data_IF_136907561953
#
_entry.id   IF_136907561953
#
_cell.length_a   1.000
_cell.length_b   1.000
_cell.length_c   1.000
_cell.angle_alpha   90.00
_cell.angle_beta   90.00
_cell.angle_gamma   90.00
#
_symmetry.space_group_name_H-M   'P 1'
#
loop_
_entity.id
_entity.type
_entity.pdbx_description
1 polymer ?
#
# COMPACT_ATOMS: atom_id res chain seq x y z
N UNK A 1 38.00 11.46 11.35
CA UNK A 1 36.87 12.54 10.79
C UNK A 1 36.11 11.05 10.66
N UNK A 2 35.07 10.93 12.09
CA UNK A 2 34.08 9.86 12.24
C UNK A 2 32.77 9.98 11.44
N UNK A 3 32.50 9.44 10.49
CA UNK A 3 31.15 9.26 9.79
C UNK A 3 30.22 8.79 10.34
N UNK A 4 29.29 9.49 10.75
CA UNK A 4 27.91 9.11 11.69
C UNK A 4 26.72 8.20 10.90
N UNK A 5 26.94 7.12 10.80
CA UNK A 5 25.94 5.86 9.97
C UNK A 5 24.84 6.65 10.97
N UNK A 6 23.54 7.56 10.27
CA UNK A 6 22.63 7.31 10.45
C UNK A 6 21.58 6.07 10.25
N UNK A 7 21.66 5.17 11.37
CA UNK A 7 20.72 4.01 11.44
C UNK A 7 19.42 4.73 11.56
N UNK A 8 18.82 4.52 10.32
CA UNK A 8 17.11 4.82 10.39
C UNK A 8 16.48 3.59 10.98
N UNK A 9 15.49 3.69 11.94
CA UNK A 9 15.46 2.16 13.23
C UNK A 9 14.33 1.59 12.33
N UNK A 10 14.66 0.21 12.79
CA UNK A 10 13.14 -0.53 12.53
C UNK A 10 11.53 0.55 13.24
N UNK A 11 10.55 0.25 12.36
CA UNK A 11 9.18 0.49 13.00
C UNK A 11 8.57 1.35 12.59
N UNK A 12 9.43 2.59 12.21
CA UNK A 12 8.97 3.96 11.99
C UNK A 12 8.74 4.41 10.54
N UNK A 13 7.93 3.70 9.40
CA UNK A 13 7.49 3.81 8.24
C UNK A 13 5.76 3.91 9.10
N UNK A 14 5.29 5.41 8.00
CA UNK A 14 4.14 5.82 8.45
C UNK A 14 3.31 5.02 7.59
N UNK A 15 2.81 3.59 8.09
CA UNK A 15 1.96 2.74 6.56
C UNK A 15 1.04 3.40 6.64
N UNK A 16 0.30 4.15 5.63
CA UNK A 16 -1.06 3.65 5.39
C UNK A 16 -2.14 2.56 5.85
N UNK A 17 -2.59 2.40 7.22
CA UNK A 17 -3.64 1.06 7.45
C UNK A 17 -4.72 1.23 6.94
N UNK A 18 -4.60 0.63 5.69
CA UNK A 18 -5.98 0.45 4.99
C UNK A 18 -6.53 -0.82 5.71
N UNK A 19 -7.79 -0.60 6.58
CA UNK A 19 -8.71 -1.18 7.77
C UNK A 19 -9.17 -0.56 8.52
N UNK A 20 -10.35 -0.79 8.69
CA UNK A 20 -11.81 -0.09 9.41
C UNK A 20 -11.17 1.21 10.83
N UNK A 21 -11.78 2.26 10.91
CA UNK A 21 -11.41 3.30 11.87
C UNK A 21 -12.35 2.92 13.19
N UNK A 22 -11.63 2.87 14.10
CA UNK A 22 -12.26 3.74 15.00
C UNK A 22 -11.69 5.11 15.05
N UNK A 23 -13.29 5.86 15.54
CA UNK A 23 -13.21 7.63 15.59
C UNK A 23 -12.39 8.07 16.72
N UNK A 24 -11.69 8.62 16.97
CA UNK A 24 -11.89 9.91 17.70
C UNK A 24 -12.10 11.13 17.04
N UNK A 25 -12.65 12.09 18.22
CA UNK A 25 -13.73 13.47 16.96
C UNK A 25 -12.76 14.34 16.88
N UNK A 26 -13.49 15.16 16.43
CA UNK A 26 -13.19 16.83 15.86
C UNK A 26 -11.54 17.08 15.03
N UNK A 27 -10.86 17.29 14.00
CA UNK A 27 -11.15 18.81 13.49
C UNK A 27 -12.07 19.20 12.83
N UNK A 28 -12.73 20.26 12.62
CA UNK A 28 -14.01 20.93 11.89
C UNK A 28 -13.54 21.06 10.20
N UNK A 29 -13.73 20.22 8.93
CA UNK A 29 -13.55 20.99 7.82
C UNK A 29 -15.47 21.04 7.04
N UNK A 30 -16.22 20.56 7.46
CA UNK A 30 -17.48 20.26 7.05
C UNK A 30 -18.11 21.61 6.97
N UNK A 31 -17.57 23.02 7.86
CA UNK A 31 -18.40 24.35 7.87
C UNK A 31 -18.05 24.93 6.17
N UNK A 32 -17.92 24.97 5.38
CA UNK A 32 -17.95 25.68 3.83
C UNK A 32 -18.76 24.66 2.68
N UNK A 33 -19.71 24.12 2.89
CA UNK A 33 -20.84 23.47 1.92
C UNK A 33 -22.00 23.94 2.58
N UNK A 34 -23.11 24.39 1.89
CA UNK A 34 -24.25 24.59 2.09
C UNK A 34 -24.29 25.94 3.42
N UNK A 35 -24.93 27.07 2.44
CA UNK A 35 -25.62 27.97 3.47
C UNK A 35 -26.95 27.63 4.02
N UNK A 36 -27.66 27.96 5.02
CA UNK A 36 -28.78 28.68 5.73
C UNK A 36 -30.30 28.09 4.65
N UNK A 37 -30.59 26.84 5.23
CA UNK A 37 -32.01 27.49 6.08
C UNK A 37 -32.86 26.11 6.78
N UNK A 38 -32.94 26.08 8.34
CA UNK A 38 -33.66 26.11 9.11
C UNK A 38 -35.14 24.95 8.52
N UNK A 39 -34.67 24.10 10.05
CA UNK A 39 -35.91 23.90 10.84
C UNK A 39 -36.59 22.22 10.75
N UNK A 40 -36.70 21.42 11.94
CA UNK A 40 -37.68 20.85 12.50
C UNK A 40 -37.17 19.18 12.05
N UNK A 41 -37.68 18.25 13.23
CA UNK A 41 -37.96 18.58 14.24
C UNK A 41 -38.03 16.97 14.41
N UNK A 42 -37.73 16.08 16.31
CA UNK A 42 -38.30 15.15 16.72
C UNK A 42 -38.65 13.88 16.24
N UNK A 43 -38.41 12.72 16.47
CA UNK A 43 -39.10 11.88 17.99
C UNK A 43 -38.06 10.49 17.85
N UNK A 44 -37.95 10.03 19.11
CA UNK A 44 -37.48 8.92 19.86
C UNK A 44 -38.24 7.59 20.28
N UNK A 45 -38.30 6.34 19.99
CA UNK A 45 -38.81 5.27 20.99
C UNK A 45 -38.16 4.19 20.74
N UNK A 46 -37.40 3.67 22.16
CA UNK A 46 -36.86 2.25 22.58
C UNK A 46 -38.13 2.21 23.85
N UNK A 47 -38.69 1.09 24.24
CA UNK A 47 -37.87 -0.06 24.82
C UNK A 47 -38.12 -1.09 24.36
N UNK A 48 -37.81 -2.82 25.20
CA UNK A 48 -37.45 -2.91 26.40
C UNK A 48 -36.91 -4.63 26.49
N UNK A 49 -37.55 -4.98 27.51
CA UNK A 49 -36.82 -6.22 27.90
C UNK A 49 -38.03 -7.50 28.40
N UNK A 50 -37.51 -8.64 28.25
CA UNK A 50 -38.18 -9.64 29.15
C UNK A 50 -36.97 -10.77 29.84
N UNK A 51 -37.22 -11.48 31.31
CA UNK A 51 -36.28 -12.33 31.45
C UNK A 51 -36.65 -13.94 32.51
N UNK A 52 -36.38 -14.89 32.22
CA UNK A 52 -36.15 -15.45 33.79
C UNK A 52 -36.02 -16.92 32.90
N UNK A 53 -34.92 -17.60 33.23
CA UNK A 53 -34.76 -18.59 34.30
C UNK A 53 -35.48 -19.73 34.29
N UNK A 54 -34.82 -21.26 35.01
CA UNK A 54 -33.50 -21.63 35.00
C UNK A 54 -33.73 -23.45 34.75
N UNK A 55 -32.62 -24.00 35.97
CA UNK A 55 -32.14 -25.50 35.21
C UNK A 55 -32.43 -26.84 35.86
N UNK A 56 -31.99 -27.84 35.06
CA UNK A 56 -31.49 -29.02 35.32
C UNK A 56 -30.83 -29.88 34.61
N UNK A 57 -30.71 -31.40 34.47
CA UNK A 57 -29.12 -31.85 35.43
C UNK A 57 -28.70 -33.24 35.08
N UNK A 58 -28.07 -33.52 35.31
CA UNK A 58 -27.20 -35.03 34.75
C UNK A 58 -26.79 -35.73 33.98
N UNK A 59 -26.75 -36.21 33.31
CA UNK A 59 -25.85 -37.49 32.83
C UNK A 59 -24.53 -37.14 32.48
N UNK A 60 -23.91 -38.18 33.38
CA UNK A 60 -22.34 -38.57 33.10
C UNK A 60 -21.64 -39.49 32.70
N UNK A 61 -21.19 -39.65 31.26
CA UNK A 61 -19.99 -40.70 30.90
C UNK A 61 -18.87 -40.51 30.83
N UNK A 62 -18.13 -40.99 31.73
CA UNK A 62 -16.46 -40.66 31.20
C UNK A 62 -16.12 -42.04 30.25
N UNK A 63 -15.27 -41.84 29.72
CA UNK A 63 -14.39 -42.60 28.71
C UNK A 63 -12.90 -42.05 29.27
N UNK A 64 -12.00 -43.15 29.44
CA UNK A 64 -10.93 -43.29 30.02
C UNK A 64 -9.95 -42.81 29.38
N UNK A 65 -8.58 -41.49 29.87
CA UNK A 65 -7.27 -41.72 29.13
C UNK A 65 -6.74 -42.43 29.56
N UNK A 66 -5.94 -43.12 28.45
CA UNK A 66 -4.39 -44.16 29.15
C UNK A 66 -3.47 -42.75 29.32
N UNK A 67 -2.92 -43.11 30.02
CA UNK A 67 -1.64 -41.95 29.84
C UNK A 67 -0.33 -42.97 30.15
N UNK A 68 0.19 -43.52 29.37
CA UNK A 68 1.43 -43.93 28.64
C UNK A 68 2.00 -43.32 27.49
N UNK A 69 2.88 -43.19 27.14
CA UNK A 69 4.17 -42.54 27.42
C UNK A 69 5.27 -42.29 27.16
N UNK A 70 5.98 -41.70 26.61
CA UNK A 70 7.47 -41.62 26.05
C UNK A 70 7.40 -41.04 24.70
N UNK A 71 7.58 -39.58 24.57
CA UNK A 71 8.76 -39.67 23.56
C UNK A 71 8.41 -39.90 21.65
N UNK A 72 7.66 -39.29 21.73
CA UNK A 72 8.26 -38.31 19.82
C UNK A 72 8.07 -37.07 20.25
N UNK A 73 8.75 -36.43 19.81
CA UNK A 73 8.60 -34.71 19.42
C UNK A 73 8.82 -34.87 18.15
N UNK A 74 7.66 -35.40 17.64
CA UNK A 74 7.24 -34.67 15.93
C UNK A 74 6.76 -33.67 16.11
N UNK A 75 8.44 -32.63 15.91
CA UNK A 75 8.22 -31.49 15.12
C UNK A 75 7.26 -31.91 13.51
N UNK A 76 6.31 -31.69 13.30
CA UNK A 76 5.54 -31.33 11.91
C UNK A 76 6.46 -30.40 11.50
N UNK A 77 7.26 -30.97 10.68
CA UNK A 77 8.40 -30.70 9.80
C UNK A 77 7.65 -30.20 9.05
N UNK A 78 6.06 -29.42 8.58
CA UNK A 78 5.10 -29.10 7.22
C UNK A 78 6.15 -29.44 6.59
N UNK A 79 5.81 -30.41 5.36
CA UNK A 79 6.57 -30.26 4.05
C UNK A 79 6.36 -28.75 3.26
N UNK A 80 7.11 -28.01 3.38
CA UNK A 80 6.75 -27.00 2.90
C UNK A 80 7.60 -27.06 1.58
N UNK A 81 6.02 -27.62 1.13
CA UNK A 81 5.93 -27.29 -0.43
C UNK A 81 6.52 -25.53 -0.94
N UNK A 82 7.63 -25.71 -1.83
CA UNK A 82 7.89 -24.33 -2.27
C UNK A 82 6.71 -23.40 -2.86
N UNK A 83 6.43 -22.70 -1.58
CA UNK A 83 5.79 -21.20 -1.19
C UNK A 83 5.79 -20.27 -2.37
N UNK A 84 5.47 -20.32 -3.43
CA UNK A 84 5.31 -18.99 -4.97
C UNK A 84 5.20 -17.50 -3.53
N UNK A 85 5.38 -17.29 -3.09
CA UNK A 85 5.63 -16.10 -2.57
C UNK A 85 5.76 -14.53 -3.51
N UNK A 86 5.06 -13.90 -3.26
CA UNK A 86 5.03 -13.00 -4.80
C UNK A 86 4.71 -11.45 -4.16
N UNK A 87 5.28 -10.39 -4.40
CA UNK A 87 5.16 -8.77 -4.27
C UNK A 87 4.66 -8.23 -5.38
N UNK A 88 4.06 -7.25 -5.31
CA UNK A 88 4.32 -5.93 -6.10
C UNK A 88 4.53 -4.48 -5.31
N UNK A 89 5.61 -4.16 -6.02
CA UNK A 89 6.32 -2.57 -5.56
C UNK A 89 5.51 -1.66 -6.62
N UNK A 90 4.81 -0.41 -6.68
CA UNK A 90 4.36 -0.07 -7.39
C UNK A 90 4.50 2.00 -6.73
N UNK A 91 5.62 2.42 -8.10
CA UNK A 91 5.40 4.17 -7.09
C UNK A 91 4.50 4.68 -7.79
N UNK A 92 3.73 5.73 -6.46
CA UNK A 92 3.17 6.38 -7.10
C UNK A 92 3.30 7.90 -7.78
N UNK A 93 4.47 8.36 -7.94
CA UNK A 93 4.61 9.76 -8.62
C UNK A 93 5.19 8.84 -10.42
N UNK A 94 4.01 9.43 -11.02
CA UNK A 94 4.32 9.08 -12.49
C UNK A 94 3.77 7.38 -13.26
N UNK A 95 2.98 6.77 -12.14
CA UNK A 95 2.86 5.26 -12.36
C UNK A 95 1.04 5.23 -12.09
N UNK A 96 1.02 5.69 -10.82
CA UNK A 96 -0.60 5.90 -10.62
C UNK A 96 -1.11 6.96 -10.70
N UNK A 97 -0.38 8.34 -10.27
CA UNK A 97 -1.03 9.39 -10.24
C UNK A 97 0.26 10.55 -11.15
N UNK A 98 -0.36 11.52 -12.19
CA UNK A 98 0.31 12.24 -13.18
C UNK A 98 1.01 13.29 -12.93
N UNK A 99 1.56 13.16 -11.37
CA UNK A 99 2.15 14.46 -10.49
C UNK A 99 2.98 15.36 -11.97
N UNK A 100 4.02 14.87 -12.26
CA UNK A 100 4.43 16.00 -12.75
C UNK A 100 4.16 16.86 -13.73
N UNK A 101 2.86 16.29 -14.41
CA UNK A 101 1.66 17.12 -14.97
C UNK A 101 0.66 18.35 -13.92
N UNK A 102 0.28 17.38 -13.75
CA UNK A 102 -0.66 18.28 -12.43
C UNK A 102 0.50 19.38 -11.53
N UNK A 103 1.95 19.20 -11.72
CA UNK A 103 2.87 20.56 -11.22
C UNK A 103 2.92 21.25 -11.91
N UNK A 104 2.88 20.63 -13.43
CA UNK A 104 3.26 21.60 -14.38
C UNK A 104 1.96 22.46 -14.92
N UNK A 105 1.31 22.13 -15.18
CA UNK A 105 -0.47 22.13 -15.87
C UNK A 105 -1.18 23.06 -14.94
N UNK A 106 -1.38 22.42 -13.12
CA UNK A 106 -2.57 22.52 -11.85
C UNK A 106 -1.17 23.67 -11.00
N UNK A 107 -0.10 23.78 -11.29
CA UNK A 107 0.68 24.52 -10.21
C UNK A 107 0.71 23.31 -8.67
N UNK A 108 0.78 22.37 -8.84
CA UNK A 108 0.60 21.52 -7.80
C UNK A 108 2.20 21.81 -7.06
N UNK A 109 1.58 21.94 -5.57
CA UNK A 109 3.36 21.92 -5.10
C UNK A 109 2.72 21.31 -3.64
N UNK A 110 3.86 20.86 -2.63
CA UNK A 110 4.07 20.58 -1.32
C UNK A 110 3.34 21.18 -0.06
N UNK A 111 3.15 22.54 -0.47
CA UNK A 111 2.61 23.43 0.26
C UNK A 111 0.91 23.49 0.08
N UNK A 112 0.10 23.70 1.24
CA UNK A 112 -1.42 23.41 1.41
C UNK A 112 -2.14 24.28 -0.09
N UNK A 113 -1.50 25.58 0.32
CA UNK A 113 -2.01 26.61 -0.89
C UNK A 113 -1.91 26.10 -1.58
N UNK A 114 -1.16 25.62 -2.28
CA UNK A 114 -0.78 25.43 -3.81
C UNK A 114 -1.28 24.05 -4.32
N UNK A 115 -1.87 22.86 -3.32
CA UNK A 115 -2.92 22.14 -3.48
C UNK A 115 -4.21 22.64 -3.67
N UNK A 116 -4.65 23.37 -2.69
CA UNK A 116 -5.73 24.10 -2.79
C UNK A 116 -5.91 25.07 -4.14
N UNK A 117 -4.75 25.57 -4.59
CA UNK A 117 -4.99 25.91 -5.66
C UNK A 117 -4.66 25.73 -7.14
N UNK A 118 -3.96 24.50 -6.88
CA UNK A 118 -4.91 23.44 -7.59
C UNK A 118 -6.16 22.66 -8.03
N UNK A 119 -6.70 22.04 -6.93
CA UNK A 119 -7.77 22.23 -7.29
C UNK A 119 -8.91 23.04 -7.64
N UNK A 120 -8.59 24.79 -7.52
CA UNK A 120 -9.32 25.71 -8.13
C UNK A 120 -9.30 25.21 -9.45
N UNK A 121 -7.77 25.39 -9.77
CA UNK A 121 -7.90 25.16 -11.82
C UNK A 121 -8.56 23.83 -11.76
N UNK A 122 -8.27 22.90 -11.62
CA UNK A 122 -8.91 21.30 -11.79
C UNK A 122 -10.42 21.27 -12.00
N UNK A 123 -11.31 21.77 -11.06
CA UNK A 123 -12.56 22.27 -10.87
C UNK A 123 -12.85 23.10 -11.97
N UNK A 124 -12.03 24.32 -12.36
CA UNK A 124 -12.82 25.09 -13.37
C UNK A 124 -12.59 24.44 -14.65
N UNK A 125 -12.20 23.24 -15.23
CA UNK A 125 -12.25 22.51 -16.37
C UNK A 125 -12.79 21.06 -16.39
N UNK A 126 -13.65 21.14 -16.98
CA UNK A 126 -14.61 19.84 -16.94
C UNK A 126 -13.76 18.53 -17.49
N UNK A 127 -13.34 19.25 -19.05
CA UNK A 127 -12.51 17.89 -19.91
C UNK A 127 -11.29 17.61 -19.16
N UNK A 128 -10.82 17.68 -18.04
CA UNK A 128 -9.90 17.81 -17.41
C UNK A 128 -10.08 17.09 -16.38
N UNK A 129 -11.37 17.34 -15.55
CA UNK A 129 -12.22 16.49 -14.40
C UNK A 129 -12.79 14.89 -14.96
N UNK A 130 -12.89 15.02 -16.74
CA UNK A 130 -13.27 13.70 -16.78
C UNK A 130 -12.05 12.98 -17.35
N UNK A 131 -11.00 13.64 -17.57
CA UNK A 131 -9.70 12.70 -17.91
C UNK A 131 -8.90 12.45 -16.62
N UNK A 132 -8.92 13.11 -15.32
CA UNK A 132 -8.42 12.17 -14.36
C UNK A 132 -9.70 11.50 -13.74
N UNK A 133 -10.67 11.95 -13.88
CA UNK A 133 -11.18 10.39 -13.39
C UNK A 133 -11.24 8.90 -14.76
N UNK A 134 -11.01 9.29 -15.61
CA UNK A 134 -10.49 8.14 -16.73
C UNK A 134 -9.35 7.47 -16.31
N UNK A 135 -8.67 8.48 -15.50
CA UNK A 135 -7.02 7.98 -15.02
C UNK A 135 -7.25 7.06 -14.00
N UNK A 136 -8.26 7.61 -12.80
CA UNK A 136 -8.76 6.99 -11.58
C UNK A 136 -8.99 5.92 -12.04
N UNK A 137 -10.12 5.53 -12.78
CA UNK A 137 -10.63 4.23 -13.15
C UNK A 137 -9.58 3.18 -13.54
N UNK A 138 -8.56 3.54 -14.53
CA UNK A 138 -7.77 3.08 -15.14
C UNK A 138 -6.43 2.16 -14.02
N UNK A 139 -6.14 3.54 -13.04
CA UNK A 139 -5.54 3.27 -11.65
C UNK A 139 -6.00 2.05 -11.14
N UNK A 140 -7.33 2.35 -10.29
CA UNK A 140 -8.35 1.46 -9.92
C UNK A 140 -7.87 -0.43 -10.56
N UNK A 141 -8.42 -0.18 -11.93
CA UNK A 141 -7.97 -1.45 -12.25
C UNK A 141 -7.48 -2.34 -12.57
N UNK A 142 -5.47 -1.17 -12.52
CA UNK A 142 -4.33 -1.84 -12.54
C UNK A 142 -3.90 -2.49 -11.19
N UNK A 143 -4.49 -1.79 -10.31
CA UNK A 143 -4.27 -2.23 -8.71
C UNK A 143 -5.24 -3.54 -8.26
N UNK A 144 -6.21 -3.70 -9.11
CA UNK A 144 -7.21 -4.66 -8.37
C UNK A 144 -6.54 -6.13 -9.42
N UNK A 145 -6.08 -5.88 -10.43
CA UNK A 145 -5.49 -7.10 -11.98
C UNK A 145 -4.03 -7.43 -11.23
N UNK A 146 -3.58 -6.32 -10.34
CA UNK A 146 -2.11 -6.69 -9.99
C UNK A 146 -2.39 -7.68 -8.76
N UNK A 147 -2.99 -7.03 -7.70
CA UNK A 147 -3.73 -7.99 -6.46
C UNK A 147 -4.10 -9.37 -6.84
N UNK A 148 -4.94 -9.48 -7.87
CA UNK A 148 -5.36 -10.74 -8.16
C UNK A 148 -4.46 -11.76 -9.11
N UNK A 149 -3.21 -10.86 -9.50
CA UNK A 149 -2.61 -12.16 -10.55
C UNK A 149 -1.01 -12.31 -9.20
N UNK A 150 -0.45 -11.41 -8.85
CA UNK A 150 0.44 -11.59 -7.57
C UNK A 150 0.21 -12.26 -6.29
N UNK A 151 -1.30 -12.20 -5.99
CA UNK A 151 -1.71 -13.13 -4.96
C UNK A 151 -0.96 -13.20 -3.36
N UNK A 152 -0.80 -11.55 -3.36
CA UNK A 152 0.29 -11.59 -2.20
C UNK A 152 0.56 -9.04 -1.97
N UNK A 153 1.19 -9.43 -0.89
CA UNK A 153 1.19 -7.43 -0.95
C UNK A 153 1.77 -6.92 -2.09
N UNK A 154 1.22 -6.41 -2.24
CA UNK A 154 1.24 -4.84 -2.97
C UNK A 154 1.35 -3.46 -2.43
N UNK A 155 2.54 -3.03 -2.76
CA UNK A 155 3.74 -1.86 -1.82
C UNK A 155 3.00 -0.69 -2.45
N UNK A 156 2.21 0.32 -2.42
CA UNK A 156 2.05 1.73 -3.23
C UNK A 156 3.20 2.44 -2.72
N UNK A 157 4.45 3.29 -3.07
CA UNK A 157 5.76 3.58 -2.66
C UNK A 157 5.51 5.03 -3.11
N UNK A 158 5.96 5.84 -2.15
CA UNK A 158 6.05 7.44 -2.42
C UNK A 158 7.18 7.95 -2.52
N UNK A 159 7.59 9.02 -2.98
CA UNK A 159 8.50 10.10 -2.40
C UNK A 159 8.09 11.19 -1.91
N UNK A 160 7.25 11.47 -1.47
CA UNK A 160 6.31 12.31 -0.36
C UNK A 160 5.84 11.44 0.92
N UNK A 161 5.53 11.89 1.86
CA UNK A 161 5.07 11.64 2.82
C UNK A 161 3.43 11.04 2.75
N UNK A 162 2.94 9.90 3.20
CA UNK A 162 2.05 9.44 3.64
C UNK A 162 0.66 10.43 3.66
N UNK A 163 1.04 11.51 4.47
CA UNK A 163 -0.42 12.51 4.21
C UNK A 163 -0.45 13.27 2.86
N UNK A 164 0.86 13.65 2.78
CA UNK A 164 0.83 14.06 1.45
C UNK A 164 -0.45 13.34 0.32
N UNK A 165 0.45 11.97 0.01
CA UNK A 165 -0.02 11.20 -1.02
C UNK A 165 -1.75 11.25 -0.53
N UNK A 166 -2.02 10.88 0.78
CA UNK A 166 -3.81 10.80 1.17
C UNK A 166 -4.52 12.13 1.20
N UNK A 167 -3.43 13.56 0.99
CA UNK A 167 -4.34 14.05 0.73
C UNK A 167 -4.74 15.07 -0.83
N UNK A 168 -3.41 14.46 -1.53
CA UNK A 168 -3.78 14.77 -2.80
C UNK A 168 -4.76 13.51 -3.88
N UNK A 169 -4.53 12.54 -3.07
CA UNK A 169 -5.56 11.33 -3.32
C UNK A 169 -6.98 11.77 -3.06
N UNK A 170 -6.80 12.14 -2.44
CA UNK A 170 -8.51 12.73 -1.87
C UNK A 170 -8.93 13.83 -2.42
N UNK A 171 -8.25 14.84 -2.74
CA UNK A 171 -8.84 15.96 -3.30
C UNK A 171 -8.83 15.48 -5.34
N UNK A 172 -8.11 14.40 -5.68
CA UNK A 172 -8.30 14.44 -7.63
C UNK A 172 -8.56 13.47 -7.64
N UNK A 173 -8.67 11.76 -6.74
CA UNK A 173 -9.08 10.88 -6.59
C UNK A 173 -9.47 10.10 -5.84
N UNK A 174 -10.86 10.55 -5.63
CA UNK A 174 -11.62 10.24 -4.57
C UNK A 174 -11.78 8.54 -4.01
N UNK A 175 -12.31 8.45 -5.23
CA UNK A 175 -12.88 6.72 -5.58
C UNK A 175 -11.63 6.15 -5.34
N UNK A 176 -10.22 6.23 -5.36
CA UNK A 176 -8.93 5.71 -5.34
C UNK A 176 -8.78 5.65 -3.93
N UNK A 177 -8.99 6.67 -3.08
CA UNK A 177 -8.89 7.12 -1.74
C UNK A 177 -9.84 6.58 -0.71
N UNK A 178 -10.84 5.83 -1.82
CA UNK A 178 -12.00 5.49 -1.25
C UNK A 178 -11.96 3.54 -0.87
N UNK A 179 -11.43 3.23 -2.01
CA UNK A 179 -10.95 2.07 -2.11
C UNK A 179 -9.67 1.73 -1.42
N UNK A 180 -8.49 1.85 -1.25
CA UNK A 180 -7.49 2.41 -0.27
C UNK A 180 -7.51 2.16 1.12
N UNK A 181 -8.73 2.79 1.77
CA UNK A 181 -9.14 3.29 2.91
C UNK A 181 -9.91 1.98 3.59
N UNK A 182 -10.57 1.47 2.01
CA UNK A 182 -11.43 0.23 2.47
C UNK A 182 -11.23 -1.11 2.63
N UNK A 183 -9.62 -1.03 1.70
CA UNK A 183 -8.95 -2.56 1.88
C UNK A 183 -8.53 -3.06 2.77
N UNK A 184 -9.47 -3.84 3.35
CA UNK A 184 -8.86 -4.00 4.77
C UNK A 184 -7.61 -5.21 4.28
N UNK A 185 -6.98 -5.33 3.86
CA UNK A 185 -5.54 -6.19 3.79
C UNK A 185 -5.19 -6.25 2.16
N UNK A 186 -3.66 -6.14 2.25
CA UNK A 186 -3.37 -6.36 0.69
C UNK A 186 -2.52 -5.31 -0.16
N UNK A 187 -2.95 -4.32 0.41
CA UNK A 187 -2.42 -2.51 -0.44
C UNK A 187 -1.92 -1.94 0.99
N UNK A 188 -0.78 -1.50 0.82
CA UNK A 188 0.22 -0.95 2.06
C UNK A 188 0.50 0.43 0.96
N UNK A 189 0.21 1.69 1.23
CA UNK A 189 0.51 3.10 1.13
C UNK A 189 1.87 3.70 2.02
N UNK A 190 3.19 3.60 1.11
CA UNK A 190 3.85 4.54 2.16
C UNK A 190 4.64 5.91 1.47
N UNK A 191 4.86 6.66 2.53
CA UNK A 191 5.34 7.83 1.59
C UNK A 191 6.71 7.98 2.77
N UNK A 192 7.73 9.03 1.92
CA UNK A 192 8.82 9.28 2.60
C UNK A 192 8.70 9.66 4.28
N UNK A 193 9.06 9.46 4.87
CA UNK A 193 9.61 10.31 6.48
C UNK A 193 9.63 11.78 6.04
N UNK A 194 8.68 13.09 6.97
CA UNK A 194 8.70 14.11 6.58
C UNK A 194 9.98 14.87 7.14
N UNK A 195 11.41 14.22 6.24
CA UNK A 195 12.85 14.59 6.55
C UNK A 195 13.01 14.89 4.96
N UNK A 196 14.03 16.00 5.05
CA UNK A 196 14.72 16.08 3.18
C UNK A 196 15.87 15.24 3.43
N UNK A 197 15.71 13.69 3.11
CA UNK A 197 16.89 12.62 2.30
C UNK A 197 17.17 13.34 0.76
N UNK A 198 18.66 13.35 1.06
CA UNK A 198 19.23 13.17 -0.36
C UNK A 198 19.23 12.14 -0.98
N UNK A 199 19.59 12.29 -2.11
CA UNK A 199 19.42 10.67 -2.91
C UNK A 199 20.04 9.59 -2.84
N UNK A 200 21.27 9.52 -2.28
CA UNK A 200 21.51 8.74 -1.28
C UNK A 200 20.85 8.23 -0.60
N UNK A 201 20.20 8.39 0.55
CA UNK A 201 19.73 8.42 1.38
C UNK A 201 18.34 8.11 1.16
N UNK A 202 17.43 8.73 0.35
CA UNK A 202 16.68 8.63 -0.34
C UNK A 202 16.42 6.57 -0.91
N UNK A 203 17.66 6.75 -1.58
CA UNK A 203 17.91 5.45 -2.31
C UNK A 203 18.10 4.06 -0.76
N UNK A 204 18.47 4.96 0.10
CA UNK A 204 19.16 3.91 1.61
C UNK A 204 17.76 3.34 1.86
N UNK A 205 16.71 4.15 1.69
CA UNK A 205 15.55 4.22 2.28
C UNK A 205 14.58 2.73 1.45
N UNK A 206 14.42 3.41 0.61
CA UNK A 206 13.18 3.09 -0.84
C UNK A 206 13.63 0.79 -0.60
N UNK A 207 15.77 0.89 -0.26
CA UNK A 207 16.09 -0.37 -0.46
C UNK A 207 15.53 -1.35 0.80
N UNK A 208 15.93 -0.54 2.33
CA UNK A 208 15.35 -0.93 3.82
C UNK A 208 13.84 -1.00 3.53
N UNK A 209 12.85 -0.15 2.57
CA UNK A 209 11.71 -0.03 3.27
C UNK A 209 10.99 -1.65 2.57
N UNK A 210 11.58 -1.88 1.34
CA UNK A 210 11.76 -3.22 0.79
C UNK A 210 12.39 -4.35 1.34
N UNK A 211 12.99 -4.43 2.17
CA UNK A 211 13.78 -5.38 3.36
C UNK A 211 12.39 -5.76 4.13
N UNK A 212 12.07 -4.70 4.60
CA UNK A 212 10.40 -4.28 5.60
C UNK A 212 9.72 -5.36 5.40
N UNK A 213 9.20 -4.84 3.75
CA UNK A 213 7.94 -5.25 3.20
C UNK A 213 7.95 -6.90 3.17
N UNK A 214 9.26 -7.28 2.84
CA UNK A 214 10.13 -8.54 2.66
C UNK A 214 9.19 -9.08 4.06
N UNK A 215 10.03 -8.83 5.00
CA UNK A 215 10.54 -9.61 6.46
C UNK A 215 9.12 -9.54 6.88
N UNK A 216 8.36 -8.58 7.14
CA UNK A 216 7.02 -8.20 7.78
C UNK A 216 6.07 -8.84 7.49
N UNK A 217 5.72 -8.66 5.92
CA UNK A 217 4.70 -8.86 5.49
C UNK A 217 4.64 -10.14 4.34
N UNK A 218 5.73 -10.06 3.60
CA UNK A 218 5.49 -11.15 2.40
C UNK A 218 5.95 -12.53 3.43
N UNK A 219 6.88 -12.40 4.60
CA UNK A 219 6.91 -13.79 5.56
C UNK A 219 6.30 -13.54 6.80
N UNK A 220 5.32 -12.81 6.93
CA UNK A 220 4.36 -12.01 8.20
C UNK A 220 3.93 -13.70 8.86
N UNK A 221 4.21 -13.68 10.14
CA UNK A 221 3.82 -14.67 11.36
C UNK A 221 4.95 -15.37 11.11
N UNK A 222 6.36 -15.37 10.53
CA UNK A 222 7.33 -16.02 10.49
C UNK A 222 8.49 -14.94 11.34
N UNK A 223 9.40 -15.37 12.78
CA UNK A 223 10.28 -14.87 13.33
C UNK A 223 11.45 -14.41 11.61
N UNK A 224 12.20 -13.07 12.61
CA UNK A 224 12.96 -12.60 11.17
C UNK A 224 14.27 -13.28 10.40
N UNK A 225 14.86 -14.03 11.67
CA UNK A 225 15.97 -14.90 11.80
C UNK A 225 15.46 -16.34 10.42
N UNK A 226 14.45 -16.65 10.75
CA UNK A 226 14.00 -17.62 10.58
C UNK A 226 13.89 -17.67 8.97
N UNK A 227 12.62 -16.37 8.67
CA UNK A 227 12.63 -15.71 7.51
C UNK A 227 14.02 -15.50 6.70
N UNK A 228 15.35 -14.97 7.16
CA UNK A 228 16.21 -14.41 6.60
C UNK A 228 17.20 -15.90 6.20
N UNK A 229 17.21 -16.95 6.99
CA UNK A 229 17.29 -18.02 6.71
C UNK A 229 16.74 -18.93 5.63
N UNK A 230 15.41 -19.16 5.39
CA UNK A 230 14.57 -19.35 4.19
C UNK A 230 15.13 -18.74 3.15
N UNK A 231 15.00 -17.19 3.04
CA UNK A 231 15.56 -16.47 1.64
C UNK A 231 17.10 -16.94 1.12
N UNK A 232 17.41 -17.04 2.26
CA UNK A 232 19.17 -17.72 1.87
C UNK A 232 19.14 -18.78 1.25
N UNK A 233 18.14 -19.69 1.07
CA UNK A 233 17.94 -21.41 0.80
C UNK A 233 17.29 -21.37 -0.59
N UNK A 234 18.14 -21.70 -1.79
CA UNK A 234 18.15 -21.93 -3.05
C UNK A 234 16.40 -22.59 -2.99
N UNK A 235 15.90 -23.90 -2.40
CA UNK A 235 14.51 -24.45 -2.61
C UNK A 235 13.48 -23.42 -1.62
N UNK A 236 13.78 -22.70 -1.07
CA UNK A 236 12.70 -22.19 -0.47
C UNK A 236 12.27 -20.84 -0.33
N UNK A 237 13.53 -20.20 -0.66
CA UNK A 237 14.27 -18.30 -0.27
C UNK A 237 13.54 -17.61 -2.02
N UNK A 238 13.05 -18.12 -3.02
CA UNK A 238 12.44 -17.96 -4.31
C UNK A 238 11.12 -17.24 -4.12
N UNK A 239 11.62 -15.84 -3.72
CA UNK A 239 10.72 -15.18 -3.84
C UNK A 239 10.23 -14.47 -5.36
N UNK A 240 9.00 -13.65 -5.77
CA UNK A 240 9.15 -12.88 -6.67
C UNK A 240 8.23 -11.32 -6.55
N UNK A 241 9.19 -10.22 -7.18
CA UNK A 241 8.79 -9.28 -7.07
C UNK A 241 8.76 -8.55 -8.48
N UNK A 242 7.44 -8.02 -8.43
CA UNK A 242 7.07 -7.07 -9.65
C UNK A 242 6.71 -5.86 -9.50
N UNK A 243 7.61 -4.97 -9.99
CA UNK A 243 8.19 -3.74 -9.41
C UNK A 243 7.67 -2.70 -10.98
N UNK A 244 7.08 -1.67 -10.66
CA UNK A 244 6.46 -0.96 -11.18
C UNK A 244 6.85 1.24 -11.33
N UNK A 245 7.88 1.49 -11.68
CA UNK A 245 9.26 1.88 -11.15
C UNK A 245 9.00 3.51 -12.24
N UNK A 246 8.84 4.25 -11.48
CA UNK A 246 8.89 5.92 -11.47
C UNK A 246 10.07 6.36 -12.42
N UNK A 247 11.00 6.01 -11.54
CA UNK A 247 12.72 6.45 -12.22
C UNK A 247 14.02 4.76 -12.04
N UNK A 248 15.26 5.85 -12.36
CA UNK A 248 16.21 4.79 -12.25
C UNK A 248 16.78 4.49 -10.60
N UNK A 249 16.49 5.44 -9.94
CA UNK A 249 16.57 4.55 -8.13
C UNK A 249 15.54 3.82 -7.63
N UNK A 250 14.21 3.50 -8.46
CA UNK A 250 13.27 2.96 -7.84
C UNK A 250 13.76 1.67 -8.60
N UNK A 251 14.19 1.44 -9.65
CA UNK A 251 14.82 -0.16 -10.52
C UNK A 251 15.94 -0.10 -9.59
N UNK A 252 16.75 0.25 -9.19
CA UNK A 252 17.63 0.18 -7.97
C UNK A 252 17.74 -0.23 -6.93
N UNK A 253 16.31 0.57 -6.67
CA UNK A 253 15.79 -0.17 -5.19
C UNK A 253 15.26 -1.44 -5.11
N UNK A 254 14.75 -1.60 -5.70
CA UNK A 254 14.03 -2.90 -6.31
C UNK A 254 15.08 -4.14 -6.65
N UNK A 255 16.04 -4.12 -7.27
CA UNK A 255 16.99 -4.60 -7.62
C UNK A 255 17.93 -5.31 -6.60
N UNK A 256 17.84 -3.88 -5.54
CA UNK A 256 18.29 -3.93 -3.94
C UNK A 256 17.45 -5.16 -3.09
N UNK A 257 16.36 -5.58 -3.43
CA UNK A 257 15.73 -6.84 -2.76
C UNK A 257 16.98 -7.86 -2.56
N UNK A 258 17.58 -8.23 -3.50
CA UNK A 258 18.60 -9.53 -3.79
C UNK A 258 20.40 -9.49 -2.69
N UNK A 259 20.17 -8.24 -1.90
CA UNK A 259 20.85 -8.19 -0.78
C UNK A 259 20.07 -8.81 0.41
N UNK A 260 19.06 -9.27 0.35
CA UNK A 260 18.56 -9.76 1.71
C UNK A 260 17.67 -11.38 1.17
N UNK A 261 17.59 -11.51 -0.34
CA UNK A 261 16.58 -12.51 -1.10
C UNK A 261 17.84 -13.00 -2.05
N UNK A 262 18.89 -13.24 -2.47
CA UNK A 262 19.45 -13.61 -3.48
C UNK A 262 18.91 -14.45 -4.44
N UNK A 263 18.31 -15.27 -4.31
CA UNK A 263 17.26 -15.71 -5.31
C UNK A 263 15.62 -15.60 -5.94
N UNK A 264 15.66 -14.40 -5.33
CA UNK A 264 14.38 -13.56 -5.59
C UNK A 264 14.48 -12.96 -7.44
N UNK A 265 13.07 -13.10 -7.72
CA UNK A 265 13.17 -13.40 -9.46
C UNK A 265 12.47 -11.91 -9.70
N UNK A 266 13.40 -10.50 -9.54
CA UNK A 266 12.58 -9.19 -9.54
C UNK A 266 12.46 -9.18 -11.33
N UNK A 267 11.24 -8.48 -11.59
CA UNK A 267 10.84 -8.13 -13.06
C UNK A 267 10.57 -6.09 -12.65
N UNK A 268 10.64 -5.81 -13.18
CA UNK A 268 10.48 -4.18 -13.09
C UNK A 268 10.49 -3.82 -14.31
N UNK A 269 9.81 -2.87 -14.90
CA UNK A 269 9.51 -1.55 -15.63
C UNK A 269 9.51 -0.59 -15.78
N UNK A 270 10.45 0.36 -15.86
CA UNK A 270 10.47 1.90 -15.82
C UNK A 270 9.30 2.42 -16.79
N UNK A 271 8.46 3.45 -16.06
CA UNK A 271 7.73 4.51 -16.98
C UNK A 271 8.72 4.96 -17.64
N UNK A 272 7.95 5.87 -19.29
CA UNK A 272 8.88 7.18 -19.84
C UNK A 272 8.64 7.86 -19.47
N UNK A 273 9.14 8.72 -18.49
CA UNK A 273 9.56 9.81 -18.80
C UNK A 273 10.14 10.94 -19.44
N UNK A 274 9.88 11.74 -20.12
CA UNK A 274 10.39 12.50 -21.55
C UNK A 274 11.90 13.44 -20.86
N UNK A 275 12.91 13.24 -20.94
CA UNK A 275 14.11 13.95 -20.95
C UNK A 275 14.00 15.56 -20.79
N UNK A 276 13.64 16.22 -19.56
CA UNK A 276 13.99 17.58 -19.10
C UNK A 276 13.08 18.21 -19.84
N UNK A 277 11.93 18.45 -20.65
CA UNK A 277 11.14 19.66 -20.98
C UNK A 277 9.60 19.77 -20.73
N UNK A 278 8.97 18.64 -20.87
CA UNK A 278 7.55 18.60 -20.50
C UNK A 278 6.97 17.01 -19.94
N UNK A 279 5.89 17.12 -18.74
CA UNK A 279 5.52 15.99 -18.60
C UNK A 279 4.80 15.26 -19.65
N UNK A 280 4.47 13.93 -19.51
CA UNK A 280 3.71 12.86 -20.28
C UNK A 280 2.48 13.86 -20.18
N UNK A 281 1.69 13.69 -21.34
CA UNK A 281 0.21 14.24 -22.01
C UNK A 281 -0.55 13.12 -21.11
N UNK A 282 -2.06 13.55 -20.65
CA UNK A 282 -2.93 12.89 -19.89
C UNK A 282 -3.21 11.80 -20.94
N UNK A 283 -3.51 11.39 -22.23
CA UNK A 283 -3.76 10.46 -22.99
C UNK A 283 -2.76 9.46 -22.52
N UNK A 284 -1.20 9.95 -23.08
CA UNK A 284 -0.44 9.02 -23.13
C UNK A 284 -0.23 8.10 -22.03
N UNK A 285 -0.52 9.11 -20.62
CA UNK A 285 -0.31 8.24 -19.40
C UNK A 285 -1.48 7.65 -18.68
N UNK A 286 -2.66 7.50 -19.48
CA UNK A 286 -3.72 6.40 -19.35
C UNK A 286 -3.56 5.40 -20.84
N UNK A 287 -2.74 5.71 -21.66
CA UNK A 287 -2.21 4.70 -22.33
C UNK A 287 -0.88 3.59 -21.48
N UNK A 288 -0.23 4.44 -21.27
CA UNK A 288 0.98 3.93 -20.24
C UNK A 288 0.15 2.89 -18.63
N UNK A 289 -0.77 3.10 -18.32
CA UNK A 289 -1.61 2.40 -17.48
C UNK A 289 -1.94 1.14 -17.77
N UNK A 290 -1.96 0.89 -19.22
CA UNK A 290 -2.88 -0.02 -19.91
C UNK A 290 -1.37 -1.18 -20.20
N UNK A 291 -0.38 -0.57 -20.46
CA UNK A 291 1.00 -0.93 -21.19
C UNK A 291 1.37 -1.36 -19.39
N UNK A 292 0.94 -1.17 -18.15
CA UNK A 292 1.39 -1.59 -17.17
C UNK A 292 0.79 -2.52 -16.54
N UNK A 293 -0.61 -2.96 -17.14
CA UNK A 293 -1.32 -4.04 -16.61
C UNK A 293 -0.85 -5.24 -17.52
N UNK A 294 -0.41 -4.94 -18.60
CA UNK A 294 0.16 -5.75 -19.34
C UNK A 294 1.21 -6.05 -19.34
N UNK A 295 2.11 -5.51 -18.70
CA UNK A 295 3.39 -5.95 -17.85
C UNK A 295 3.33 -6.81 -16.59
N UNK A 296 1.85 -6.73 -15.80
CA UNK A 296 1.25 -7.17 -14.52
C UNK A 296 1.13 -8.52 -15.15
N UNK A 297 -0.01 -8.83 -16.13
CA UNK A 297 -0.01 -10.01 -16.65
C UNK A 297 1.00 -11.25 -17.28
N UNK A 298 2.12 -10.04 -17.76
CA UNK A 298 3.17 -11.11 -18.21
C UNK A 298 4.23 -11.51 -17.61
N UNK A 299 3.97 -11.09 -16.13
CA UNK A 299 5.34 -11.17 -15.64
C UNK A 299 4.55 -11.62 -13.97
N UNK A 300 3.71 -11.64 -13.48
CA UNK A 300 2.89 -12.25 -12.24
C UNK A 300 2.53 -13.21 -12.39
N UNK A 301 2.19 -13.87 -13.59
CA UNK A 301 1.93 -15.68 -14.08
C UNK A 301 3.30 -16.42 -13.95
#
# INVERSE_FOLDING_TARGET
MTGGVYAIGKGDYDWMKCGAATVPDQMSFCALICGSSSSETLQLVTPAMARHNSPSAFSTQRIAAPYAGRGNRNKTVASVAPCKKQMAVINWENVLAPLDWMAVYLGLGRDNSAVEAAVVRCRSSPDLLQSLAAIEERTMQLLTETMRLVDGPVFIVSEYSTSYVELVSSLFFPRLTAALRSASTGIYVVGTPNTQLTALEMKQWKVNLLHTAILEYLFAGIDEVAATNLLARSAYGRIKVVALCANEMDTTAASGVRLIAPIAVIRHVRVQCPKARAPVSLDDFYAQLQRLMQFVRQNAN
#
